data_IF_712826433656
#
_entry.id   IF_712826433656
#
_cell.length_a   1.000
_cell.length_b   1.000
_cell.length_c   1.000
_cell.angle_alpha   90.00
_cell.angle_beta   90.00
_cell.angle_gamma   90.00
#
_symmetry.space_group_name_H-M   'P 1'
#
loop_
_entity.id
_entity.type
_entity.pdbx_description
1 polymer ?
#
# COMPACT_ATOMS: atom_id res chain seq x y z
N UNK A 1 23.74 -82.39 36.75
CA UNK A 1 24.05 -81.13 37.23
C UNK A 1 24.70 -80.29 35.96
N UNK A 2 24.06 -79.59 35.84
CA UNK A 2 24.33 -78.20 35.41
C UNK A 2 25.07 -77.82 33.96
N UNK A 3 24.70 -77.22 33.06
CA UNK A 3 24.01 -75.74 33.07
C UNK A 3 24.24 -74.60 31.82
N UNK A 4 22.80 -73.95 31.82
CA UNK A 4 22.82 -72.79 30.58
C UNK A 4 22.92 -73.16 29.13
N UNK A 5 22.26 -72.97 27.75
CA UNK A 5 21.25 -72.24 28.12
C UNK A 5 22.08 -70.55 27.05
N UNK A 6 22.47 -70.63 26.35
CA UNK A 6 22.75 -69.22 25.00
C UNK A 6 21.27 -68.69 24.55
N UNK A 7 20.86 -68.00 25.33
CA UNK A 7 19.72 -67.16 24.61
C UNK A 7 20.20 -65.78 24.19
N UNK A 8 20.64 -65.49 22.71
CA UNK A 8 21.07 -64.22 22.13
C UNK A 8 19.91 -63.29 22.30
N UNK A 9 20.33 -62.25 23.40
CA UNK A 9 19.18 -61.40 23.19
C UNK A 9 19.49 -60.30 21.67
N UNK A 10 17.91 -60.66 21.37
CA UNK A 10 17.59 -59.86 20.16
C UNK A 10 17.26 -58.53 20.87
N UNK A 11 18.24 -57.52 20.90
CA UNK A 11 17.69 -56.42 21.46
C UNK A 11 16.94 -55.63 20.20
N UNK A 12 15.86 -55.80 20.44
CA UNK A 12 14.93 -54.19 19.52
C UNK A 12 14.65 -53.39 19.90
N UNK A 13 15.86 -52.66 19.09
CA UNK A 13 15.55 -51.06 18.95
C UNK A 13 14.82 -50.68 18.68
N UNK A 14 13.41 -50.34 19.35
CA UNK A 14 12.21 -49.78 19.24
C UNK A 14 13.08 -47.93 18.81
N UNK A 15 13.40 -47.77 18.14
CA UNK A 15 13.59 -46.19 17.63
C UNK A 15 12.50 -45.63 17.62
N UNK A 16 11.89 -45.25 18.40
CA UNK A 16 10.81 -44.33 18.43
C UNK A 16 10.78 -43.06 17.57
N UNK A 17 9.62 -43.31 16.62
CA UNK A 17 9.18 -42.78 15.58
C UNK A 17 8.70 -41.21 16.62
N UNK A 18 9.73 -40.97 16.73
CA UNK A 18 9.67 -39.11 17.03
C UNK A 18 9.25 -38.19 15.72
N UNK A 19 8.26 -38.25 15.14
CA UNK A 19 7.97 -37.23 14.12
C UNK A 19 7.74 -35.96 15.61
N UNK A 20 8.83 -35.97 15.67
CA UNK A 20 9.01 -34.27 16.46
C UNK A 20 8.37 -33.28 14.98
N UNK A 21 7.23 -32.53 15.35
CA UNK A 21 7.33 -31.88 13.78
C UNK A 21 8.62 -30.74 13.25
N UNK A 22 8.87 -31.35 12.27
CA UNK A 22 9.73 -30.36 11.61
C UNK A 22 9.01 -28.91 11.00
N UNK A 23 8.62 -28.65 11.15
CA UNK A 23 8.32 -26.69 11.37
C UNK A 23 9.55 -26.15 10.35
N UNK A 24 9.15 -25.94 8.82
CA UNK A 24 9.99 -25.13 8.09
C UNK A 24 11.13 -23.90 8.66
N UNK A 25 12.14 -23.94 8.30
CA UNK A 25 12.96 -22.66 9.08
C UNK A 25 11.93 -21.00 8.60
N UNK A 26 11.26 -21.26 7.54
CA UNK A 26 10.45 -20.12 6.89
C UNK A 26 9.23 -20.18 8.06
N UNK A 27 8.59 -21.41 8.15
CA UNK A 27 7.42 -21.31 9.00
C UNK A 27 7.81 -20.85 10.46
N UNK A 28 8.87 -21.24 11.22
CA UNK A 28 9.16 -20.50 12.68
C UNK A 28 9.47 -18.98 12.32
N UNK A 29 10.06 -18.30 11.45
CA UNK A 29 10.32 -16.76 10.94
C UNK A 29 8.90 -16.41 10.56
N UNK A 30 7.76 -17.18 10.09
CA UNK A 30 6.26 -16.84 9.95
C UNK A 30 5.66 -16.06 11.10
N UNK A 31 5.80 -17.01 12.43
CA UNK A 31 4.99 -18.03 13.54
C UNK A 31 5.42 -16.69 14.23
N UNK A 32 7.21 -16.44 14.44
CA UNK A 32 7.24 -15.63 15.06
C UNK A 32 7.48 -13.35 14.64
N UNK A 33 7.01 -13.56 13.75
CA UNK A 33 6.99 -12.42 12.98
C UNK A 33 5.37 -11.86 13.62
N UNK A 34 4.14 -12.85 13.40
CA UNK A 34 2.67 -12.96 14.09
C UNK A 34 3.26 -12.18 15.62
N UNK A 35 3.63 -12.83 16.71
CA UNK A 35 3.94 -12.76 17.91
C UNK A 35 4.50 -11.63 17.72
N UNK A 36 5.35 -11.12 16.93
CA UNK A 36 5.80 -9.37 17.31
C UNK A 36 5.45 -8.78 16.97
N UNK A 37 5.00 -8.23 15.83
CA UNK A 37 4.77 -7.38 15.02
C UNK A 37 3.02 -7.42 14.37
N UNK A 38 2.34 -8.32 14.60
CA UNK A 38 0.85 -7.96 14.42
C UNK A 38 0.29 -7.00 15.71
N UNK A 39 -0.46 -6.55 15.39
CA UNK A 39 -0.90 -5.28 16.38
C UNK A 39 -2.19 -5.59 16.66
N UNK A 40 -2.92 -6.01 15.84
CA UNK A 40 -4.24 -7.09 16.17
C UNK A 40 -3.66 -8.08 17.47
N UNK A 41 -3.07 -9.14 17.01
CA UNK A 41 -2.62 -9.91 17.62
C UNK A 41 -2.15 -9.63 19.30
N UNK A 42 -1.05 -8.71 18.97
CA UNK A 42 -0.82 -8.33 20.14
C UNK A 42 -1.37 -7.32 21.03
N UNK A 43 -2.61 -6.81 20.65
CA UNK A 43 -3.47 -5.76 21.48
C UNK A 43 -4.40 -6.78 22.80
N UNK A 44 -4.86 -7.86 21.95
CA UNK A 44 -5.75 -9.01 22.52
C UNK A 44 -5.95 -10.62 21.79
N UNK A 45 -4.76 -10.40 21.69
CA UNK A 45 -5.13 -11.92 20.79
C UNK A 45 -5.09 -12.65 22.00
N UNK A 46 -5.92 -14.52 22.14
CA UNK A 46 -5.74 -15.30 22.82
C UNK A 46 -4.85 -16.15 22.83
N UNK A 47 -3.77 -16.25 23.73
CA UNK A 47 -2.72 -17.19 23.53
C UNK A 47 -3.27 -18.74 22.84
N UNK A 48 -4.04 -18.96 23.34
CA UNK A 48 -4.48 -20.70 23.47
C UNK A 48 -5.38 -20.91 21.96
N UNK A 49 -5.55 -19.38 21.70
CA UNK A 49 -6.64 -19.72 19.92
C UNK A 49 -5.66 -20.18 19.00
N UNK A 50 -4.67 -19.38 18.92
CA UNK A 50 -3.66 -19.18 18.03
C UNK A 50 -3.31 -20.70 17.13
N UNK A 51 -3.37 -20.80 15.67
CA UNK A 51 -3.49 -22.16 14.79
C UNK A 51 -2.82 -22.33 13.61
N UNK A 52 -1.80 -22.56 13.53
CA UNK A 52 -1.83 -22.44 11.75
C UNK A 52 -2.98 -23.24 10.66
N UNK A 53 -3.80 -22.38 10.18
CA UNK A 53 -4.99 -23.29 9.63
C UNK A 53 -4.39 -23.87 7.89
N UNK A 54 -3.34 -22.82 7.14
CA UNK A 54 -2.82 -23.34 6.29
C UNK A 54 -1.53 -22.52 5.11
N UNK A 55 -0.75 -23.36 4.93
CA UNK A 55 0.68 -22.95 4.17
C UNK A 55 0.25 -23.13 2.48
N UNK A 56 0.25 -21.75 1.82
CA UNK A 56 -0.01 -21.92 0.31
C UNK A 56 0.89 -20.96 0.01
N UNK A 57 1.84 -22.18 -1.42
CA UNK A 57 2.64 -22.00 -2.07
C UNK A 57 2.80 -21.27 -3.24
N UNK A 58 2.64 -20.07 -3.89
CA UNK A 58 2.58 -19.39 -4.95
C UNK A 58 3.86 -19.76 -5.54
N UNK A 59 3.18 -19.74 -7.32
CA UNK A 59 4.08 -19.76 -8.11
C UNK A 59 5.09 -18.58 -8.69
N UNK A 60 5.08 -17.83 -7.82
CA UNK A 60 5.84 -16.88 -7.58
C UNK A 60 7.43 -16.42 -6.98
N UNK A 61 7.18 -18.02 -6.11
CA UNK A 61 8.14 -18.25 -5.40
C UNK A 61 8.18 -17.86 -3.77
N UNK A 62 6.96 -17.28 -3.45
CA UNK A 62 6.33 -16.82 -2.63
C UNK A 62 5.54 -18.15 -1.24
N UNK A 63 5.71 -17.51 -0.13
CA UNK A 63 4.62 -18.30 0.42
C UNK A 63 3.91 -18.06 1.40
N UNK A 64 2.25 -18.09 1.32
CA UNK A 64 1.45 -17.74 2.34
C UNK A 64 1.04 -18.07 3.23
N UNK A 65 0.66 -17.63 4.66
CA UNK A 65 1.05 -18.64 5.85
C UNK A 65 -0.45 -17.96 6.41
N UNK A 66 -1.39 -18.48 6.56
CA UNK A 66 -2.72 -18.37 7.33
C UNK A 66 -3.12 -18.84 8.54
N UNK A 67 -2.88 -18.08 9.56
CA UNK A 67 -2.93 -17.96 10.98
C UNK A 67 -4.68 -17.73 11.38
N UNK A 68 -5.26 -18.56 11.95
CA UNK A 68 -6.43 -18.39 12.71
C UNK A 68 -6.09 -17.68 14.23
N UNK A 69 -6.74 -17.20 14.81
CA UNK A 69 -6.79 -16.68 16.10
C UNK A 69 -8.54 -16.02 16.56
N UNK A 70 -8.11 -15.88 17.99
CA UNK A 70 -9.39 -15.08 18.77
C UNK A 70 -9.21 -14.04 19.45
N UNK A 71 -9.41 -12.52 19.16
CA UNK A 71 -8.84 -11.40 19.96
C UNK A 71 -10.17 -11.00 20.72
N UNK A 72 -10.08 -10.56 21.78
CA UNK A 72 -11.41 -10.39 22.97
C UNK A 72 -11.79 -9.81 22.88
N UNK A 73 -11.72 -8.46 22.02
CA UNK A 73 -12.78 -7.36 21.40
C UNK A 73 -12.64 -7.43 20.08
N UNK A 74 -13.30 -6.67 19.39
CA UNK A 74 -13.87 -6.74 18.23
C UNK A 74 -13.01 -5.33 17.41
N UNK A 75 -12.33 -5.42 16.25
CA UNK A 75 -11.84 -4.16 15.61
C UNK A 75 -10.32 -4.97 15.24
N UNK A 76 -9.96 -3.86 14.53
CA UNK A 76 -8.28 -4.50 13.94
C UNK A 76 -7.58 -3.25 14.52
N UNK A 77 -5.99 -3.74 14.69
CA UNK A 77 -4.66 -3.30 15.23
C UNK A 77 -4.80 -2.47 16.61
N UNK A 78 -3.90 -1.52 16.82
CA UNK A 78 -4.05 -0.96 18.46
C UNK A 78 -5.18 -0.04 18.38
N UNK A 79 -5.77 -0.58 18.99
CA UNK A 79 -7.20 0.26 19.62
C UNK A 79 -7.18 0.95 20.98
N UNK A 80 -5.95 1.14 21.55
CA UNK A 80 -6.36 2.24 22.73
C UNK A 80 -6.77 3.26 23.07
N UNK A 81 -7.45 3.64 23.69
CA UNK A 81 -8.69 5.04 23.90
C UNK A 81 -9.83 4.78 22.84
N UNK A 82 -10.23 3.72 22.50
CA UNK A 82 -11.57 3.66 22.12
C UNK A 82 -12.40 2.63 23.12
N UNK A 83 -14.05 3.10 22.71
CA UNK A 83 -14.73 1.85 23.23
C UNK A 83 -14.73 0.88 22.78
N UNK A 84 -14.86 -0.25 23.56
CA UNK A 84 -14.73 -1.51 22.57
C UNK A 84 -16.14 -2.42 23.32
N UNK A 85 -16.22 -3.05 22.34
CA UNK A 85 -17.36 -4.09 22.77
C UNK A 85 -16.45 -5.52 23.24
N UNK A 86 -17.15 -5.69 24.31
CA UNK A 86 -16.52 -7.34 25.08
C UNK A 86 -17.01 -8.79 24.13
N UNK A 87 -16.74 -9.05 22.90
CA UNK A 87 -16.83 -9.53 22.11
C UNK A 87 -15.54 -10.39 21.19
N UNK A 88 -15.74 -11.71 21.87
CA UNK A 88 -14.46 -12.30 21.33
C UNK A 88 -14.61 -12.76 20.10
N UNK A 89 -13.54 -12.73 19.14
CA UNK A 89 -14.03 -11.83 17.94
C UNK A 89 -12.75 -12.69 16.74
N UNK A 90 -13.27 -14.12 15.95
CA UNK A 90 -12.28 -15.17 15.71
C UNK A 90 -11.36 -13.83 14.55
N UNK A 91 -10.47 -14.21 13.76
CA UNK A 91 -9.69 -13.65 13.09
C UNK A 91 -8.72 -14.51 12.26
N UNK A 92 -8.75 -14.29 11.06
CA UNK A 92 -7.67 -14.79 9.87
C UNK A 92 -6.70 -13.97 9.05
N UNK A 93 -5.36 -14.24 9.77
CA UNK A 93 -4.52 -13.30 9.77
C UNK A 93 -3.15 -14.03 8.38
N UNK A 94 -3.08 -13.15 7.24
CA UNK A 94 -2.63 -14.10 6.16
C UNK A 94 -0.91 -13.50 6.04
N UNK A 95 0.28 -14.23 6.09
CA UNK A 95 1.54 -13.43 6.44
C UNK A 95 1.38 -14.21 4.57
N UNK A 96 2.36 -12.68 3.78
CA UNK A 96 2.76 -13.30 2.86
C UNK A 96 4.40 -12.96 2.44
N UNK A 97 5.20 -13.99 2.73
CA UNK A 97 6.64 -13.60 2.79
C UNK A 97 7.20 -14.58 1.14
N UNK A 98 7.74 -13.47 0.60
CA UNK A 98 8.70 -13.69 -0.43
C UNK A 98 10.07 -13.69 0.17
N UNK A 99 11.08 -14.46 -0.62
CA UNK A 99 12.84 -14.67 -0.17
C UNK A 99 12.80 -14.28 1.09
N UNK A 100 12.41 -14.76 1.56
CA UNK A 100 12.20 -14.66 3.44
C UNK A 100 12.07 -13.72 4.05
N UNK A 101 11.43 -12.70 3.42
CA UNK A 101 11.06 -11.26 3.91
C UNK A 101 9.06 -11.60 4.30
N UNK A 102 9.13 -10.75 5.20
CA UNK A 102 7.28 -10.52 5.11
C UNK A 102 7.04 -9.32 4.05
N UNK A 103 6.51 -9.11 3.45
CA UNK A 103 6.03 -8.01 1.86
C UNK A 103 4.58 -7.28 2.76
N UNK A 104 3.34 -8.19 2.68
CA UNK A 104 2.50 -7.61 3.50
C UNK A 104 1.77 -9.01 4.75
N UNK A 105 0.82 -8.15 5.51
CA UNK A 105 0.13 -9.28 6.28
C UNK A 105 -1.13 -8.48 6.39
N UNK A 106 -2.38 -9.11 6.22
CA UNK A 106 -3.38 -8.89 6.29
C UNK A 106 -4.23 -9.89 7.19
N UNK A 107 -5.17 -9.37 7.99
CA UNK A 107 -5.87 -9.75 8.61
C UNK A 107 -7.38 -9.46 8.28
N UNK A 108 -8.20 -10.66 8.30
CA UNK A 108 -9.77 -11.27 7.44
C UNK A 108 -9.82 -10.34 6.08
N UNK A 109 -8.44 -10.16 5.59
CA UNK A 109 -8.75 -9.87 3.84
C UNK A 109 -9.08 -8.29 4.44
N UNK A 110 -8.86 -7.43 5.39
CA UNK A 110 -9.59 -6.06 5.81
C UNK A 110 -8.38 -5.35 6.41
N UNK A 111 -7.68 -5.73 7.13
CA UNK A 111 -6.62 -5.03 7.69
C UNK A 111 -4.81 -5.50 7.21
N UNK A 112 -4.45 -4.05 6.89
CA UNK A 112 -2.95 -4.72 6.89
C UNK A 112 -1.98 -4.31 8.00
N UNK A 113 -1.60 -5.44 8.69
CA UNK A 113 -0.56 -5.01 10.04
C UNK A 113 0.43 -4.23 10.12
N UNK A 114 1.11 -4.45 8.75
CA UNK A 114 1.99 -4.05 8.68
C UNK A 114 2.03 -2.13 8.61
N UNK A 115 1.36 -2.03 7.86
CA UNK A 115 1.17 -0.58 7.45
C UNK A 115 0.03 0.12 8.45
N UNK A 116 -0.63 -0.71 9.14
CA UNK A 116 -1.72 -0.28 9.96
C UNK A 116 -2.66 0.71 9.67
N UNK A 117 -3.31 -0.29 8.31
CA UNK A 117 -4.29 0.38 7.50
C UNK A 117 -5.59 -0.53 7.19
N UNK A 118 -6.95 -0.43 7.33
CA UNK A 118 -8.26 -1.21 6.67
C UNK A 118 -8.07 -1.30 5.48
N UNK A 119 -7.82 -2.33 5.02
CA UNK A 119 -8.12 -2.31 3.59
C UNK A 119 -9.15 -2.03 3.21
N UNK A 120 -9.89 -0.59 2.48
CA UNK A 120 -11.01 -0.85 2.33
C UNK A 120 -11.35 -1.92 0.99
N UNK A 121 -12.90 -2.48 1.16
CA UNK A 121 -12.90 -3.93 0.84
C UNK A 121 -12.60 -4.53 -0.69
N UNK A 122 -11.76 -3.71 -1.38
CA UNK A 122 -10.98 -4.11 -2.82
C UNK A 122 -9.36 -3.91 -3.11
N UNK A 123 -8.79 -4.86 -2.60
CA UNK A 123 -7.35 -4.64 -3.23
C UNK A 123 -7.02 -4.40 -4.38
N UNK A 124 -7.42 -3.68 -4.88
CA UNK A 124 -6.72 -3.37 -6.21
C UNK A 124 -5.61 -2.50 -6.01
N UNK A 125 -4.43 -2.87 -6.05
CA UNK A 125 -2.87 -1.79 -5.79
C UNK A 125 -3.47 -0.60 -4.66
N UNK A 126 -1.91 -0.62 -4.17
CA UNK A 126 -1.77 1.01 -2.82
C UNK A 126 -1.70 2.03 -4.64
N UNK A 127 -3.23 2.46 -4.53
CA UNK A 127 -3.25 3.44 -5.38
C UNK A 127 -3.09 5.06 -4.25
N UNK A 128 -1.89 5.64 -4.36
CA UNK A 128 -1.56 6.87 -3.70
C UNK A 128 -2.14 7.52 -3.93
N UNK A 129 -3.12 8.29 -3.50
CA UNK A 129 -4.09 9.90 -3.92
C UNK A 129 -3.57 10.98 -3.08
N UNK A 130 -3.70 12.33 -3.86
CA UNK A 130 -3.76 13.69 -3.32
C UNK A 130 -5.19 14.07 -2.74
N UNK A 131 -5.25 14.30 -1.56
CA UNK A 131 -6.97 14.40 -1.42
C UNK A 131 -6.83 16.18 -1.14
N UNK A 132 -8.08 17.08 -1.66
CA UNK A 132 -8.43 17.57 -2.16
C UNK A 132 -8.11 18.94 -0.53
N UNK A 133 -7.45 18.20 0.27
CA UNK A 133 -7.71 18.89 1.32
C UNK A 133 -5.88 18.97 2.01
N UNK A 134 -5.15 18.80 0.66
CA UNK A 134 -3.52 18.45 0.48
C UNK A 134 -3.02 17.15 1.22
N UNK A 135 -3.99 16.36 1.46
CA UNK A 135 -3.31 15.16 2.02
C UNK A 135 -3.23 13.96 1.65
N UNK A 136 -1.99 13.51 1.33
CA UNK A 136 -1.06 11.98 0.71
C UNK A 136 -2.51 10.84 1.57
N UNK A 137 -3.21 10.60 0.50
CA UNK A 137 -4.09 9.37 1.02
C UNK A 137 -3.18 7.70 0.31
N UNK A 138 -3.26 6.69 0.90
CA UNK A 138 -2.15 5.46 0.69
C UNK A 138 -3.44 4.88 -0.67
N UNK A 139 -4.99 5.41 -0.78
CA UNK A 139 -6.09 4.85 -1.28
C UNK A 139 -6.88 5.59 -1.54
N UNK A 140 -7.65 6.28 -2.73
CA UNK A 140 -8.99 6.64 -2.61
C UNK A 140 -10.28 6.63 -1.77
N UNK A 141 -10.51 4.92 -0.89
CA UNK A 141 -11.17 5.27 -0.26
C UNK A 141 -10.72 5.73 1.93
N UNK A 142 -9.57 6.30 1.80
CA UNK A 142 -9.35 6.62 2.94
C UNK A 142 -9.61 8.56 2.43
N UNK A 143 -9.35 8.62 1.76
CA UNK A 143 -10.11 10.53 1.64
C UNK A 143 -11.71 10.16 1.72
N UNK A 144 -12.28 9.12 0.42
CA UNK A 144 -14.02 8.75 0.63
C UNK A 144 -14.31 8.98 1.96
N UNK A 145 -13.69 7.81 3.06
CA UNK A 145 -13.96 7.48 4.54
C UNK A 145 -14.19 8.78 5.28
N UNK A 146 -13.01 9.84 5.25
CA UNK A 146 -13.04 11.23 5.50
C UNK A 146 -13.89 12.51 4.78
N UNK A 147 -14.39 12.32 3.72
CA UNK A 147 -15.68 12.88 3.01
C UNK A 147 -14.38 13.81 2.22
N UNK A 148 -13.31 13.27 1.89
CA UNK A 148 -12.07 14.20 1.54
C UNK A 148 -12.67 14.26 -0.30
N UNK A 149 -12.71 14.92 -0.87
CA UNK A 149 -12.74 14.16 -2.70
C UNK A 149 -11.15 14.26 -2.96
N UNK A 150 -11.21 13.29 -4.42
CA UNK A 150 -9.83 13.42 -4.90
C UNK A 150 -9.53 14.47 -5.96
N UNK A 151 -8.21 15.34 -5.12
CA UNK A 151 -7.60 16.03 -6.34
C UNK A 151 -6.90 15.84 -7.38
N UNK A 152 -5.72 14.77 -7.06
CA UNK A 152 -4.90 14.25 -7.91
C UNK A 152 -4.93 12.55 -7.75
N UNK A 153 -4.37 11.71 -8.81
CA UNK A 153 -3.59 10.82 -8.33
C UNK A 153 -1.98 10.86 -7.93
N UNK A 154 -1.37 9.87 -7.29
CA UNK A 154 0.00 10.03 -6.12
C UNK A 154 -0.52 10.98 -4.81
N UNK A 155 1.01 10.86 -4.73
CA UNK A 155 1.25 11.49 -3.57
C UNK A 155 1.25 13.37 -3.74
N UNK A 156 0.64 14.28 -2.48
CA UNK A 156 0.20 15.57 -2.82
C UNK A 156 1.26 16.45 -3.11
N UNK A 157 2.56 15.98 -2.89
CA UNK A 157 4.00 16.53 -3.17
C UNK A 157 5.12 15.85 -4.28
N UNK A 158 3.96 14.80 -4.81
CA UNK A 158 4.37 14.74 -6.35
C UNK A 158 3.46 15.70 -7.41
N UNK A 159 4.11 16.63 -8.00
CA UNK A 159 3.21 16.79 -8.86
C UNK A 159 2.29 15.78 -9.62
N UNK A 160 1.11 16.15 -10.58
CA UNK A 160 0.49 15.29 -10.96
C UNK A 160 0.81 15.13 -12.13
N UNK A 161 0.81 13.83 -12.25
CA UNK A 161 1.11 13.11 -13.86
C UNK A 161 -0.03 13.94 -15.21
N UNK A 162 0.76 14.82 -15.81
CA UNK A 162 -0.77 15.12 -16.83
C UNK A 162 -0.53 14.13 -18.13
N UNK A 163 -1.83 13.59 -18.28
CA UNK A 163 -1.79 12.42 -19.49
C UNK A 163 -2.42 13.10 -20.37
N UNK A 164 -2.71 12.22 -21.73
CA UNK A 164 -3.05 13.32 -22.82
C UNK A 164 -4.73 13.83 -22.89
N UNK A 165 -5.60 12.79 -22.39
CA UNK A 165 -6.73 12.78 -21.97
C UNK A 165 -6.73 14.58 -21.37
N UNK A 166 -5.89 14.67 -20.05
CA UNK A 166 -6.29 15.90 -19.22
C UNK A 166 -5.78 17.12 -19.94
N UNK A 167 -4.72 16.58 -20.98
CA UNK A 167 -4.41 18.15 -22.01
C UNK A 167 -5.09 18.24 -22.83
N UNK A 168 -5.66 17.73 -23.59
CA UNK A 168 -6.95 17.88 -24.66
C UNK A 168 -8.14 18.54 -23.93
N UNK A 169 -8.60 18.06 -22.61
CA UNK A 169 -9.71 18.78 -22.10
C UNK A 169 -9.31 19.84 -21.74
N UNK A 170 -8.11 20.15 -21.22
CA UNK A 170 -7.85 21.90 -20.80
C UNK A 170 -7.82 22.79 -22.28
N UNK A 171 -7.75 22.09 -23.04
CA UNK A 171 -7.62 22.92 -24.47
C UNK A 171 -5.99 22.90 -24.71
N UNK A 172 -5.05 22.28 -24.01
CA UNK A 172 -3.63 22.01 -24.52
C UNK A 172 -3.68 21.20 -25.56
N UNK A 173 -2.24 21.24 -25.88
CA UNK A 173 -1.63 20.04 -27.34
C UNK A 173 -1.29 19.19 -26.76
N UNK A 174 -1.36 17.73 -26.57
CA UNK A 174 -0.32 16.53 -26.35
C UNK A 174 0.21 16.67 -27.35
N UNK A 175 1.60 16.81 -27.15
CA UNK A 175 3.14 16.62 -27.74
C UNK A 175 3.54 14.98 -27.26
N UNK A 176 2.90 14.01 -28.80
CA UNK A 176 3.54 13.15 -28.38
C UNK A 176 4.56 12.18 -28.84
N UNK A 177 5.66 12.98 -28.94
CA UNK A 177 6.68 12.91 -29.02
C UNK A 177 7.34 12.83 -27.68
N UNK A 178 7.19 13.71 -26.90
CA UNK A 178 7.87 14.29 -25.36
C UNK A 178 6.99 13.68 -24.71
N UNK A 179 5.73 13.71 -24.47
CA UNK A 179 4.89 13.07 -23.76
C UNK A 179 4.55 13.92 -22.79
N UNK A 180 4.30 15.42 -23.22
CA UNK A 180 3.98 16.72 -22.47
C UNK A 180 3.06 17.57 -23.23
N UNK A 181 2.29 18.39 -22.27
CA UNK A 181 1.40 19.26 -22.63
C UNK A 181 1.99 20.00 -23.22
N UNK A 182 1.97 20.31 -24.58
CA UNK A 182 2.44 21.76 -25.26
C UNK A 182 1.14 22.65 -25.81
N UNK A 183 1.23 24.12 -25.70
CA UNK A 183 2.59 25.03 -25.97
C UNK A 183 2.49 26.48 -25.67
N UNK A 184 3.86 27.06 -25.46
CA UNK A 184 3.98 28.31 -25.89
C UNK A 184 5.39 28.09 -25.45
N UNK A 185 6.48 27.78 -25.58
CA UNK A 185 8.03 28.22 -25.89
C UNK A 185 8.06 28.66 -27.38
N UNK A 186 7.83 30.16 -27.60
CA UNK A 186 8.06 30.67 -28.50
C UNK A 186 9.86 31.42 -28.38
N UNK A 187 10.48 31.53 -29.14
CA UNK A 187 11.74 31.87 -29.43
C UNK A 187 12.89 32.38 -28.18
N UNK A 188 14.13 30.92 -28.34
CA UNK A 188 15.28 31.20 -27.64
C UNK A 188 15.59 31.00 -26.58
N UNK A 189 14.73 29.91 -25.44
CA UNK A 189 15.20 29.05 -25.04
C UNK A 189 14.84 27.45 -24.80
N UNK A 190 15.75 26.53 -24.25
CA UNK A 190 15.53 24.98 -24.35
C UNK A 190 14.41 25.23 -23.24
N UNK A 191 13.05 24.19 -23.00
CA UNK A 191 13.36 23.57 -21.67
C UNK A 191 14.10 22.42 -21.49
N UNK A 192 14.60 22.89 -20.13
CA UNK A 192 15.30 22.10 -19.54
C UNK A 192 14.98 20.34 -19.03
N UNK A 193 15.19 19.33 -19.97
CA UNK A 193 15.28 17.92 -19.78
C UNK A 193 14.95 17.62 -17.90
N UNK A 194 14.56 17.76 -17.32
CA UNK A 194 14.72 16.92 -16.20
C UNK A 194 13.13 17.04 -15.71
N UNK A 195 13.04 15.41 -15.52
CA UNK A 195 12.12 14.86 -16.44
C UNK A 195 10.63 13.95 -15.97
N UNK A 196 10.30 14.87 -14.74
CA UNK A 196 9.06 14.26 -14.39
C UNK A 196 7.42 15.04 -14.72
N UNK A 197 7.31 16.16 -15.54
CA UNK A 197 6.30 17.19 -15.43
C UNK A 197 6.02 17.78 -16.51
N UNK A 198 5.49 17.51 -17.64
CA UNK A 198 4.82 18.41 -18.30
C UNK A 198 4.07 20.14 -17.65
N UNK A 199 4.66 20.93 -18.03
CA UNK A 199 3.87 22.49 -17.47
C UNK A 199 2.61 22.70 -18.39
N UNK A 200 1.62 23.12 -17.69
CA UNK A 200 0.26 23.51 -18.36
C UNK A 200 0.54 24.94 -18.40
N UNK A 201 0.33 25.43 -19.92
CA UNK A 201 0.94 26.98 -19.44
C UNK A 201 -0.86 27.26 -19.96
N UNK A 202 -0.90 28.90 -19.32
CA UNK A 202 -2.91 29.54 -19.51
C UNK A 202 -2.27 30.87 -19.68
N UNK A 203 -3.31 31.41 -20.19
CA UNK A 203 -3.34 32.87 -20.18
C UNK A 203 -3.26 33.60 -22.01
N UNK A 204 -2.42 34.19 -22.78
CA UNK A 204 -2.63 35.18 -23.61
C UNK A 204 -3.69 35.26 -24.34
N UNK A 205 -3.65 35.92 -25.38
CA UNK A 205 -4.38 36.36 -26.15
C UNK A 205 -5.57 35.18 -27.16
N UNK A 206 -5.43 33.95 -27.08
CA UNK A 206 -6.12 32.78 -27.31
C UNK A 206 -6.75 32.54 -25.98
N UNK A 207 -6.58 32.83 -24.52
CA UNK A 207 -7.24 32.78 -23.26
C UNK A 207 -7.48 31.05 -22.79
N UNK A 208 -6.79 30.79 -22.86
CA UNK A 208 -6.15 29.51 -22.50
C UNK A 208 -6.60 29.19 -20.87
N UNK A 209 -7.46 28.00 -20.38
CA UNK A 209 -7.76 27.98 -18.99
C UNK A 209 -6.55 26.98 -18.63
N UNK A 210 -6.60 27.43 -17.24
CA UNK A 210 -5.80 25.73 -16.58
C UNK A 210 -7.25 24.94 -16.18
N UNK A 211 -6.57 23.35 -16.44
CA UNK A 211 -7.39 22.41 -15.55
C UNK A 211 -8.38 22.89 -14.25
N UNK A 212 -9.37 22.07 -13.97
CA UNK A 212 -10.08 22.20 -12.68
C UNK A 212 -8.85 22.05 -11.73
N UNK A 213 -9.17 23.08 -10.41
CA UNK A 213 -8.62 22.75 -9.29
C UNK A 213 -7.05 23.70 -9.68
N UNK A 214 -6.67 24.16 -10.39
CA UNK A 214 -5.59 25.62 -10.40
C UNK A 214 -5.80 26.32 -11.45
N UNK A 215 -4.98 27.26 -10.85
CA UNK A 215 -4.87 28.97 -11.36
C UNK A 215 -4.06 29.27 -11.99
N UNK A 216 -3.85 30.43 -12.96
CA UNK A 216 -2.87 30.52 -13.81
C UNK A 216 -2.10 31.63 -13.15
N UNK A 217 -0.55 31.09 -12.91
CA UNK A 217 0.38 31.98 -12.36
C UNK A 217 1.58 32.42 -13.16
N UNK A 218 2.48 33.13 -12.52
CA UNK A 218 3.89 33.17 -13.00
C UNK A 218 4.25 33.75 -14.37
N UNK A 219 2.59 35.17 -14.97
CA UNK A 219 2.68 35.62 -16.05
C UNK A 219 3.88 36.18 -16.75
N UNK A 220 4.48 35.48 -17.79
CA UNK A 220 5.17 36.76 -18.48
C UNK A 220 5.09 36.94 -20.52
N UNK A 221 5.36 38.55 -20.71
CA UNK A 221 5.52 39.24 -19.65
C UNK A 221 4.04 39.59 -18.50
N UNK A 222 4.93 40.46 -18.03
CA UNK A 222 3.33 40.93 -16.77
C UNK A 222 1.86 41.09 -17.44
N UNK A 223 0.88 40.54 -16.69
CA UNK A 223 -0.22 40.00 -16.95
C UNK A 223 -1.23 40.79 -17.19
N UNK A 224 -0.56 42.71 -17.34
CA UNK A 224 -1.34 43.35 -18.06
C UNK A 224 -0.88 43.44 -19.92
N UNK A 225 -0.29 42.30 -20.14
CA UNK A 225 -0.36 42.43 -21.73
C UNK A 225 -1.17 41.22 -22.40
N UNK A 226 -1.66 41.42 -23.14
CA UNK A 226 -2.97 40.72 -23.88
C UNK A 226 -1.98 39.26 -24.57
N UNK A 227 -0.58 39.12 -24.42
CA UNK A 227 -0.21 37.75 -24.84
C UNK A 227 0.30 37.28 -24.02
N UNK A 228 0.49 37.96 -22.70
CA UNK A 228 1.00 37.13 -21.43
C UNK A 228 0.54 35.58 -21.10
N UNK A 229 1.93 34.81 -20.75
CA UNK A 229 1.28 33.69 -20.44
C UNK A 229 1.87 33.31 -19.52
N UNK A 230 1.04 32.14 -18.64
CA UNK A 230 1.37 32.14 -17.04
C UNK A 230 1.61 30.65 -16.84
N UNK A 231 1.95 30.24 -15.70
CA UNK A 231 2.02 28.59 -15.91
C UNK A 231 1.17 28.19 -14.52
N UNK A 232 0.22 27.20 -14.83
CA UNK A 232 -0.80 26.45 -14.37
C UNK A 232 0.05 26.29 -12.80
N UNK A 233 -0.49 25.93 -11.55
CA UNK A 233 -0.49 26.03 -10.51
C UNK A 233 -1.25 25.51 -9.68
N UNK A 234 -1.63 24.55 -8.95
CA UNK A 234 -3.03 24.17 -7.81
C UNK A 234 -2.58 25.50 -6.97
N UNK A 235 -4.00 26.13 -6.12
CA UNK A 235 -3.76 26.68 -5.03
C UNK A 235 -2.52 26.40 -4.36
N UNK A 236 -1.77 27.49 -4.05
CA UNK A 236 -1.10 27.72 -2.61
C UNK A 236 -1.90 27.46 -1.67
N UNK A 237 -1.71 26.27 -0.61
CA UNK A 237 -2.16 25.99 0.47
C UNK A 237 -1.27 26.96 1.43
N UNK A 238 -1.86 28.35 1.61
CA UNK A 238 -1.22 29.19 3.27
C UNK A 238 -1.92 28.50 4.33
#
# INVERSE_FOLDING_TARGET
MMVRSAIALLALAAFALMAGCTSSPVESSAHGWLLSHNTTYAYDGLPSSLSLESTRSLPSGCTEYVYSFRSAHAGYGNRSGQMMAQAVTPHDTTLHICDGNVTWVNTDGVFDEMRGITMCETLSALITVCGSDGLTYPHPCFAKAKGVSIAHAGPCNSAPVIDEALCNSSGGHWAVDTSACQRAAQEGRPCDPNPAIGVCRCGGIAGFRCPAGYFCTDYKPSADTPDAMGTCRPPSVD
#
